data_IF_431775267236
#
_entry.id   IF_431775267236
#
_cell.length_a   1.000
_cell.length_b   1.000
_cell.length_c   1.000
_cell.angle_alpha   90.00
_cell.angle_beta   90.00
_cell.angle_gamma   90.00
#
_symmetry.space_group_name_H-M   'P 1'
#
loop_
_entity.id
_entity.type
_entity.pdbx_description
1 polymer ?
#
# COMPACT_ATOMS: atom_id res chain seq x y z
N UNK A 1 20.50 -1.55 7.36
CA UNK A 1 20.02 -0.86 5.96
C UNK A 1 19.72 -2.39 5.28
N UNK A 2 18.44 -2.54 4.98
CA UNK A 2 18.12 -3.55 4.53
C UNK A 2 18.27 -3.22 3.23
N UNK A 3 19.20 -3.74 2.19
CA UNK A 3 18.73 -3.50 0.79
C UNK A 3 18.14 -4.59 -0.03
N UNK A 4 16.38 -4.18 -0.40
CA UNK A 4 15.94 -5.24 -0.98
C UNK A 4 15.71 -4.79 -2.20
N UNK A 5 16.49 -6.28 -2.92
CA UNK A 5 16.62 -6.67 -4.33
C UNK A 5 15.25 -6.72 -5.01
N UNK A 6 15.08 -6.13 -6.23
CA UNK A 6 13.72 -6.34 -6.82
C UNK A 6 13.75 -8.10 -7.72
N UNK A 7 15.14 -8.81 -7.30
CA UNK A 7 15.19 -10.17 -7.27
C UNK A 7 15.42 -11.18 -6.38
N UNK A 8 15.69 -10.04 -4.76
CA UNK A 8 15.59 -10.03 -3.55
C UNK A 8 14.07 -10.31 -2.99
N UNK A 9 13.23 -9.79 -3.68
CA UNK A 9 11.73 -9.52 -3.58
C UNK A 9 10.90 -10.70 -3.25
N UNK A 10 12.17 -12.10 -3.63
CA UNK A 10 11.37 -13.58 -3.61
C UNK A 10 10.05 -13.72 -3.54
N UNK A 11 9.68 -12.91 -4.61
CA UNK A 11 7.86 -13.24 -4.56
C UNK A 11 7.39 -14.70 -5.87
N UNK A 12 7.51 -15.39 -4.26
CA UNK A 12 7.19 -16.55 -3.76
C UNK A 12 5.48 -16.59 -3.46
N UNK A 13 4.49 -16.85 -4.49
CA UNK A 13 3.29 -17.22 -4.00
C UNK A 13 2.14 -16.62 -5.38
N UNK A 14 1.05 -16.30 -5.38
CA UNK A 14 0.39 -15.95 -6.09
C UNK A 14 0.32 -14.41 -6.20
N UNK A 15 0.29 -13.79 -7.09
CA UNK A 15 -0.11 -12.30 -7.59
C UNK A 15 -0.74 -11.86 -6.45
N UNK A 16 -2.42 -12.48 -6.52
CA UNK A 16 -3.35 -12.20 -5.58
C UNK A 16 -4.51 -12.88 -4.83
N UNK A 17 -5.20 -12.53 -4.00
CA UNK A 17 -6.09 -13.82 -3.24
C UNK A 17 -7.69 -13.19 -3.79
N UNK A 18 -8.62 -14.53 -3.04
CA UNK A 18 -10.28 -13.44 -2.82
C UNK A 18 -10.15 -12.37 -2.40
N UNK A 19 -9.41 -12.01 -1.53
CA UNK A 19 -9.41 -11.07 -0.27
C UNK A 19 -8.79 -9.58 -0.78
N UNK A 20 -8.16 -9.96 -2.36
CA UNK A 20 -7.61 -8.29 -2.87
C UNK A 20 -8.45 -7.71 -3.46
N UNK A 21 -8.49 -7.02 -3.11
CA UNK A 21 -8.96 -5.65 -4.02
C UNK A 21 -8.54 -5.05 -5.35
N UNK A 22 -9.35 -4.70 -6.00
CA UNK A 22 -8.65 -4.09 -7.78
C UNK A 22 -8.02 -3.24 -7.09
N UNK A 23 -6.50 -3.20 -8.10
CA UNK A 23 -5.22 -2.82 -7.67
C UNK A 23 -5.66 -1.00 -8.05
N UNK A 24 -5.65 -0.21 -7.41
CA UNK A 24 -5.81 1.40 -7.45
C UNK A 24 -4.32 2.28 -7.73
N UNK A 25 -4.31 3.13 -8.06
CA UNK A 25 -3.11 3.85 -8.83
C UNK A 25 -3.69 5.09 -7.91
N UNK A 26 -1.95 5.71 -7.45
CA UNK A 26 -2.00 6.80 -6.28
C UNK A 26 -0.49 7.55 -7.31
N UNK A 27 -0.99 9.42 -7.43
CA UNK A 27 -0.44 9.85 -7.61
C UNK A 27 -1.19 10.70 -8.92
N UNK A 28 -0.27 11.91 -9.52
CA UNK A 28 -1.41 12.21 -10.77
C UNK A 28 -2.15 11.97 -11.23
N UNK A 29 -3.20 12.18 -12.00
CA UNK A 29 -4.06 11.36 -12.80
C UNK A 29 -4.38 9.63 -12.42
N UNK A 30 -4.18 9.13 -11.33
CA UNK A 30 -4.28 8.06 -10.95
C UNK A 30 -6.46 7.89 -10.21
N UNK A 31 -5.77 6.33 -9.59
CA UNK A 31 -7.54 6.38 -8.64
C UNK A 31 -7.43 7.64 -7.77
N UNK A 32 -5.99 7.77 -6.56
CA UNK A 32 -6.12 8.57 -5.60
C UNK A 32 -5.16 10.06 -6.10
N UNK A 33 -5.88 10.80 -6.18
CA UNK A 33 -4.91 12.12 -6.25
C UNK A 33 -4.45 12.79 -5.38
N UNK A 34 -3.13 11.63 -5.04
CA UNK A 34 -2.16 12.62 -3.70
C UNK A 34 -1.18 11.73 -4.35
N UNK A 35 -0.05 12.57 -4.81
CA UNK A 35 1.27 12.25 -4.42
C UNK A 35 2.00 11.44 -3.84
N UNK A 36 1.92 11.61 -2.66
CA UNK A 36 2.31 10.43 -1.73
C UNK A 36 1.21 10.02 -0.75
N UNK A 37 1.57 9.33 0.06
CA UNK A 37 0.67 9.01 1.74
C UNK A 37 1.57 8.57 2.38
N UNK A 38 1.21 9.61 3.72
CA UNK A 38 2.14 9.79 4.62
C UNK A 38 1.57 8.74 5.78
N UNK A 39 1.63 7.54 5.79
CA UNK A 39 1.43 6.76 6.68
C UNK A 39 2.81 5.71 7.11
N UNK A 40 3.38 6.04 8.52
CA UNK A 40 3.98 5.23 8.90
C UNK A 40 3.90 3.94 9.14
N UNK A 41 4.83 2.66 9.77
CA UNK A 41 4.53 1.61 9.49
C UNK A 41 3.43 1.14 10.55
N UNK A 42 2.77 0.23 10.17
CA UNK A 42 1.61 -0.44 10.76
C UNK A 42 0.36 0.69 11.04
N UNK A 43 0.95 2.02 10.21
CA UNK A 43 -0.21 3.19 10.69
C UNK A 43 -1.65 2.53 10.50
N UNK A 44 -2.54 2.91 11.81
CA UNK A 44 -4.18 3.06 11.24
C UNK A 44 -5.07 4.21 10.32
N UNK A 45 -6.07 3.78 10.05
CA UNK A 45 -6.92 5.16 9.48
C UNK A 45 -7.96 5.12 9.77
N UNK A 46 -8.71 6.52 10.12
CA UNK A 46 -10.33 5.98 10.17
C UNK A 46 -10.73 7.18 9.97
N UNK A 47 -11.97 7.20 9.11
CA UNK A 47 -12.58 7.56 8.18
C UNK A 47 -11.94 7.91 6.72
N UNK A 48 -10.98 6.93 6.34
CA UNK A 48 -10.58 6.68 5.15
C UNK A 48 -10.28 5.42 4.80
N UNK A 49 -10.55 5.05 3.70
CA UNK A 49 -10.66 3.88 2.91
C UNK A 49 -9.99 3.92 1.91
N UNK A 50 -9.41 3.12 0.57
CA UNK A 50 -8.68 3.33 -0.40
C UNK A 50 -10.38 3.26 -1.23
N UNK A 51 -10.25 3.68 -2.21
CA UNK A 51 -11.20 3.79 -3.78
C UNK A 51 -10.93 4.12 -4.41
N UNK A 52 -11.69 4.55 -5.78
CA UNK A 52 -11.50 5.80 -6.87
C UNK A 52 -12.67 6.51 -6.31
N UNK A 53 -11.35 8.32 -6.38
CA UNK A 53 -11.29 9.80 -5.81
C UNK A 53 -11.42 9.40 -4.62
N UNK A 54 -11.23 8.40 -3.58
CA UNK A 54 -10.89 9.06 -2.25
C UNK A 54 -9.74 10.11 -2.25
N UNK A 55 -10.03 11.01 -1.16
CA UNK A 55 -9.18 12.04 -0.83
C UNK A 55 -8.02 12.05 -0.57
N UNK A 56 -6.72 13.04 -0.71
CA UNK A 56 -5.78 12.62 0.28
C UNK A 56 -6.07 12.17 2.09
N UNK A 57 -5.13 11.34 2.47
CA UNK A 57 -5.32 11.10 3.96
C UNK A 57 -4.81 12.40 4.47
N UNK A 58 -5.89 12.94 5.29
CA UNK A 58 -5.60 14.00 5.95
C UNK A 58 -5.16 13.30 7.72
N UNK A 59 -4.75 14.43 7.93
CA UNK A 59 -3.69 14.54 9.65
C UNK A 59 -4.75 13.64 10.68
N UNK A 60 -5.72 13.63 10.45
CA UNK A 60 -6.88 13.37 11.22
C UNK A 60 -7.45 12.20 11.04
N UNK A 61 -7.26 11.59 10.26
CA UNK A 61 -7.43 10.25 9.35
C UNK A 61 -6.16 9.18 9.86
N UNK A 62 -5.35 9.72 10.63
CA UNK A 62 -3.85 8.73 11.46
C UNK A 62 -4.54 8.37 12.89
N UNK A 63 -5.36 7.38 12.96
CA UNK A 63 -5.06 7.25 14.61
C UNK A 63 -4.58 5.75 14.83
N UNK A 64 -4.00 5.55 16.57
CA UNK A 64 -3.71 4.44 16.81
C UNK A 64 -4.53 3.15 16.79
N UNK A 65 -4.13 2.25 16.54
CA UNK A 65 -4.83 1.03 16.15
C UNK A 65 -5.30 0.26 17.73
N UNK A 66 -5.35 0.76 18.61
CA UNK A 66 -5.63 0.54 19.58
C UNK A 66 -7.28 1.34 19.91
N UNK A 67 -7.53 1.76 18.56
CA UNK A 67 -9.02 2.70 18.47
C UNK A 67 -9.58 2.54 17.55
N UNK A 68 -11.08 2.89 16.84
CA UNK A 68 -11.64 2.32 15.98
C UNK A 68 -10.98 3.13 14.88
N UNK A 69 -10.78 2.20 13.58
CA UNK A 69 -9.95 2.27 12.56
C UNK A 69 -10.72 1.88 11.06
N UNK A 70 -11.01 1.96 10.39
CA UNK A 70 -11.51 1.66 8.67
C UNK A 70 -9.96 0.75 7.86
N UNK A 71 -9.09 0.82 8.01
CA UNK A 71 -7.95 0.14 7.39
C UNK A 71 -6.21 0.15 8.55
N UNK A 72 -5.46 -0.56 8.31
CA UNK A 72 -4.58 -0.76 8.89
C UNK A 72 -3.02 -0.72 7.77
N UNK A 73 -2.22 -0.12 7.42
CA UNK A 73 -0.86 -0.36 6.71
C UNK A 73 -0.37 -1.83 7.06
N UNK A 74 -0.51 -2.44 6.04
CA UNK A 74 0.19 -3.80 6.48
C UNK A 74 1.86 -3.83 6.13
N UNK A 75 1.88 -3.26 4.97
CA UNK A 75 3.01 -2.66 4.28
C UNK A 75 3.46 -2.30 3.47
N UNK A 76 4.79 -1.10 2.88
CA UNK A 76 5.11 -0.60 2.19
C UNK A 76 6.81 -0.71 1.74
N UNK A 77 6.84 -0.78 0.18
CA UNK A 77 7.62 -1.30 -0.08
C UNK A 77 8.18 -0.51 -1.41
N UNK A 78 9.60 -0.02 -1.69
CA UNK A 78 10.10 0.66 -2.78
C UNK A 78 9.90 -0.68 -3.53
N UNK A 79 9.52 -0.22 -5.10
CA UNK A 79 9.29 -0.77 -6.09
C UNK A 79 10.30 -0.46 -7.37
N UNK A 80 10.94 0.68 -7.00
CA UNK A 80 12.18 1.16 -7.06
C UNK A 80 13.47 1.06 -6.98
N UNK A 81 14.35 0.90 -7.78
CA UNK A 81 15.71 0.19 -7.24
C UNK A 81 16.86 2.06 -6.92
N UNK A 82 16.40 2.76 -7.69
CA UNK A 82 17.24 4.09 -7.01
C UNK A 82 16.51 5.46 -6.94
N UNK A 83 16.18 5.86 -5.59
CA UNK A 83 15.01 6.37 -5.00
C UNK A 83 15.69 8.38 -5.43
N UNK A 84 16.96 7.95 -5.56
CA UNK A 84 17.38 9.83 -5.85
C UNK A 84 18.06 9.41 -7.98
N UNK A 85 17.87 8.72 -8.22
CA UNK A 85 17.81 8.64 -9.92
C UNK A 85 16.45 8.31 -11.03
N UNK A 86 16.67 8.71 -11.88
CA UNK A 86 15.53 8.55 -12.52
C UNK A 86 16.01 7.05 -13.21
N UNK A 87 14.30 6.43 -12.83
CA UNK A 87 14.23 4.69 -13.66
C UNK A 87 13.17 4.27 -13.85
N UNK A 88 13.42 3.78 -15.65
CA UNK A 88 12.28 3.38 -16.25
C UNK A 88 11.10 2.78 -15.39
N UNK A 89 9.94 3.37 -15.77
CA UNK A 89 8.23 2.74 -14.70
C UNK A 89 8.45 1.54 -15.57
N UNK A 90 7.94 0.59 -14.86
CA UNK A 90 7.92 -0.69 -15.22
C UNK A 90 7.18 -1.43 -15.94
N UNK A 91 6.00 -0.05 -15.88
CA UNK A 91 4.37 -0.88 -16.49
C UNK A 91 3.91 -1.07 -14.91
N UNK A 92 2.34 -0.55 -15.09
CA UNK A 92 1.04 -0.69 -14.36
C UNK A 92 1.24 -1.91 -13.94
N UNK A 93 1.34 -3.10 -15.44
CA UNK A 93 0.71 -4.31 -15.22
C UNK A 93 1.45 -5.26 -14.52
N UNK A 94 3.32 -4.62 -14.49
CA UNK A 94 4.19 -4.98 -13.42
C UNK A 94 4.30 -4.37 -12.32
N UNK A 95 4.24 -3.31 -12.06
CA UNK A 95 3.67 -3.15 -10.55
C UNK A 95 2.30 -3.63 -9.85
N UNK A 96 1.61 -4.07 -10.57
CA UNK A 96 0.35 -4.50 -9.99
C UNK A 96 0.49 -6.23 -10.02
N UNK A 97 1.63 -6.88 -10.50
CA UNK A 97 2.01 -7.98 -10.32
C UNK A 97 3.24 -8.37 -9.03
N UNK A 98 3.89 -7.22 -8.83
CA UNK A 98 5.06 -6.71 -7.93
C UNK A 98 3.99 -6.76 -6.58
N UNK A 99 3.44 -6.01 -6.55
CA UNK A 99 2.46 -4.97 -5.54
C UNK A 99 1.31 -6.62 -4.95
N UNK A 100 0.64 -7.20 -5.69
CA UNK A 100 -0.28 -7.93 -5.67
C UNK A 100 0.66 -9.33 -4.45
N UNK A 101 1.44 -9.71 -5.69
CA UNK A 101 2.55 -11.13 -5.06
C UNK A 101 2.89 -10.54 -3.68
N UNK A 102 3.56 -9.29 -3.25
CA UNK A 102 4.32 -9.06 -2.03
C UNK A 102 2.94 -8.83 -1.16
N UNK A 103 2.09 -7.78 -1.39
CA UNK A 103 0.67 -7.55 -0.12
C UNK A 103 -0.18 -9.01 -0.27
N UNK A 104 -0.40 -10.05 -1.02
CA UNK A 104 -0.74 -11.57 -0.82
C UNK A 104 0.42 -11.99 -0.10
N UNK A 105 1.65 -12.06 0.02
CA UNK A 105 2.22 -12.66 0.97
C UNK A 105 2.38 -12.56 2.29
N UNK A 106 2.10 -11.24 2.22
CA UNK A 106 2.46 -10.59 3.62
C UNK A 106 0.79 -10.55 4.11
N UNK A 107 -0.48 -10.41 3.48
CA UNK A 107 -1.74 -10.86 3.96
C UNK A 107 -2.10 -12.24 4.79
N UNK A 108 -0.98 -13.55 3.81
CA UNK A 108 -1.06 -14.88 4.46
C UNK A 108 0.20 -15.18 5.46
N UNK A 109 0.49 -14.05 5.92
CA UNK A 109 1.76 -14.30 6.65
C UNK A 109 1.15 -14.53 7.79
N UNK A 110 1.69 -14.86 9.25
CA UNK A 110 1.39 -15.06 10.68
C UNK A 110 1.38 -13.27 10.91
N UNK A 111 1.90 -12.26 10.49
CA UNK A 111 1.53 -11.04 10.47
C UNK A 111 -0.04 -10.00 10.90
N UNK A 112 -0.48 -10.61 10.00
CA UNK A 112 -1.96 -10.25 9.78
C UNK A 112 -2.61 -11.34 10.62
N UNK A 113 -3.48 -10.77 11.69
CA UNK A 113 -4.05 -11.00 12.49
C UNK A 113 -5.54 -11.60 12.00
N UNK A 114 -5.83 -12.74 12.59
CA UNK A 114 -7.55 -13.05 12.35
C UNK A 114 -7.25 -14.33 11.60
N UNK A 115 -8.51 -15.30 12.03
CA UNK A 115 -9.11 -16.70 11.97
C UNK A 115 -9.81 -16.44 10.30
N UNK A 116 -9.76 -17.06 9.47
CA UNK A 116 -10.30 -17.21 8.27
C UNK A 116 -10.32 -15.82 7.41
N UNK A 117 -8.87 -15.00 7.38
CA UNK A 117 -8.72 -13.86 7.00
C UNK A 117 -9.23 -13.68 5.16
N UNK A 118 -9.34 -15.05 4.54
CA UNK A 118 -9.96 -14.58 3.18
C UNK A 118 -11.63 -14.06 3.25
N UNK A 119 -11.86 -14.93 4.25
CA UNK A 119 -13.62 -14.31 4.32
C UNK A 119 -13.55 -13.08 4.92
N UNK A 120 -12.49 -13.11 6.23
CA UNK A 120 -13.01 -11.78 7.27
C UNK A 120 -12.25 -10.19 7.00
N UNK A 121 -11.77 -10.28 6.24
CA UNK A 121 -10.41 -9.30 5.83
C UNK A 121 -10.60 -9.37 4.20
N UNK A 122 -10.39 -7.71 3.67
CA UNK A 122 -9.59 -7.40 2.12
C UNK A 122 -8.80 -6.61 2.74
N UNK A 123 -8.12 -6.47 1.71
CA UNK A 123 -6.62 -5.60 1.29
C UNK A 123 -7.07 -4.84 -0.10
N UNK A 124 -6.15 -4.19 0.08
CA UNK A 124 -5.89 -3.08 -1.06
C UNK A 124 -4.37 -2.93 -1.35
N UNK A 125 -3.78 -2.86 -2.63
CA UNK A 125 -2.65 -3.00 -3.11
C UNK A 125 -2.81 -1.02 -3.98
N UNK A 126 -1.67 0.05 -3.41
CA UNK A 126 -2.01 1.09 -4.13
C UNK A 126 -0.50 0.92 -4.55
N UNK A 127 -0.16 1.06 -5.84
CA UNK A 127 0.90 0.95 -6.54
C UNK A 127 0.79 3.26 -7.84
N UNK A 128 1.96 3.08 -7.61
CA UNK A 128 2.54 4.88 -7.93
C UNK A 128 1.66 5.10 -9.60
N UNK A 129 1.23 5.85 -10.07
CA UNK A 129 1.20 6.27 -11.40
C UNK A 129 2.69 6.27 -12.37
N UNK A 130 2.35 6.23 -13.72
CA UNK A 130 3.88 6.55 -14.12
C UNK A 130 4.43 8.17 -14.32
N UNK A 131 3.21 8.95 -13.91
CA UNK A 131 3.71 10.10 -13.68
C UNK A 131 4.58 10.62 -12.52
N UNK A 132 3.95 10.01 -11.39
CA UNK A 132 4.19 10.30 -9.91
C UNK A 132 5.86 9.28 -9.77
N UNK A 133 6.12 7.83 -10.41
CA UNK A 133 7.42 7.52 -10.57
C UNK A 133 8.60 8.12 -11.22
N UNK A 134 8.41 9.32 -11.88
CA UNK A 134 9.32 10.13 -12.89
C UNK A 134 10.08 10.99 -11.59
N UNK A 135 11.15 11.00 -11.48
CA UNK A 135 12.50 12.06 -10.56
C UNK A 135 11.84 13.44 -10.85
N UNK A 136 11.18 14.06 -9.93
CA UNK A 136 10.47 15.94 -10.13
C UNK A 136 11.73 16.50 -9.70
N UNK A 137 11.61 18.22 -9.84
CA UNK A 137 12.57 18.74 -8.76
C UNK A 137 11.28 20.15 -8.71
N UNK A 138 11.09 19.73 -7.59
CA UNK A 138 9.83 21.24 -6.74
C UNK A 138 10.77 22.28 -5.70
N UNK A 139 11.02 23.20 -5.79
CA UNK A 139 11.93 24.48 -4.83
C UNK A 139 13.08 23.90 -4.74
N UNK A 140 13.89 22.66 -5.55
CA UNK A 140 15.05 22.79 -5.12
C UNK A 140 15.55 21.13 -4.63
N UNK A 141 13.96 20.45 -4.48
CA UNK A 141 13.89 19.15 -3.50
C UNK A 141 13.57 17.83 -4.77
N UNK A 142 14.38 17.14 -5.29
CA UNK A 142 14.16 15.95 -5.83
C UNK A 142 13.19 15.29 -5.10
N UNK A 143 11.82 14.30 -5.77
CA UNK A 143 11.14 13.35 -5.61
C UNK A 143 10.76 12.61 -6.51
N UNK A 144 10.25 11.26 -5.73
CA UNK A 144 9.30 10.61 -6.82
C UNK A 144 8.83 9.67 -5.81
N UNK A 145 7.75 9.12 -6.11
CA UNK A 145 6.64 8.03 -5.64
C UNK A 145 7.01 6.82 -6.09
N UNK A 146 7.52 5.84 -5.58
CA UNK A 146 7.77 4.77 -6.04
C UNK A 146 7.43 3.79 -4.87
N UNK A 147 6.52 4.31 -3.71
CA UNK A 147 6.29 3.17 -3.12
C UNK A 147 5.00 2.51 -3.24
N UNK A 148 4.90 1.10 -3.30
CA UNK A 148 3.71 0.26 -2.96
C UNK A 148 3.31 -0.02 -1.61
N UNK A 149 1.87 0.18 -1.78
CA UNK A 149 1.13 0.39 0.21
C UNK A 149 0.49 -0.87 -0.15
N UNK A 150 0.46 -1.79 1.37
CA UNK A 150 -0.44 -2.89 1.37
C UNK A 150 -1.45 -2.40 2.46
N UNK A 151 -2.63 -2.12 2.23
CA UNK A 151 -3.54 -1.96 3.42
C UNK A 151 -4.88 -3.14 3.52
N UNK A 152 -4.78 -3.35 4.55
CA UNK A 152 -5.69 -4.32 5.53
C UNK A 152 -7.30 -3.88 6.23
N UNK A 153 -8.23 -4.19 6.06
CA UNK A 153 -9.36 -3.85 6.81
C UNK A 153 -10.41 -5.10 7.33
N UNK A 154 -11.81 -4.62 7.42
CA UNK A 154 -12.98 -5.83 7.50
C UNK A 154 -13.84 -5.80 6.45
N UNK A 155 -13.76 -7.12 5.77
CA UNK A 155 -14.65 -7.20 4.26
C UNK A 155 -16.35 -6.98 4.57
N UNK A 156 -16.53 -6.98 5.67
CA UNK A 156 -18.05 -6.20 5.96
C UNK A 156 -17.98 -4.83 6.21
N UNK A 157 -16.68 -4.22 5.62
CA UNK A 157 -16.96 -2.48 5.97
C UNK A 157 -16.64 -1.96 7.41
N UNK A 158 -16.92 -2.80 8.18
CA UNK A 158 -17.30 -2.75 9.98
C UNK A 158 -15.77 -2.39 10.35
N UNK A 159 -16.15 -1.01 11.33
CA UNK A 159 -14.40 -0.36 12.17
C UNK A 159 -14.07 -1.91 12.90
N UNK A 160 -12.81 -1.81 12.87
CA UNK A 160 -11.93 -2.59 14.15
C UNK A 160 -11.53 -1.58 15.57
N UNK A 161 -11.48 -1.62 16.46
CA UNK A 161 -11.09 -1.16 17.51
C UNK A 161 -9.65 -2.03 18.28
N UNK A 162 -9.28 -2.76 17.32
CA UNK A 162 -8.04 -4.04 17.31
C UNK A 162 -6.96 -3.97 16.67
N UNK A 163 -5.78 -3.51 16.47
CA UNK A 163 -4.65 -4.11 15.29
C UNK A 163 -5.14 -5.03 14.52
N UNK A 164 -5.00 -5.19 13.30
CA UNK A 164 -5.01 -5.89 12.23
C UNK A 164 -3.56 -6.70 12.34
N UNK A 165 -2.80 -6.05 12.43
CA UNK A 165 -1.50 -6.42 12.33
C UNK A 165 -0.79 -6.98 13.59
N UNK A 166 -0.08 -7.92 14.02
CA UNK A 166 1.20 -8.36 14.83
C UNK A 166 1.81 -6.76 15.50
N UNK A 167 2.57 -6.87 16.33
CA UNK A 167 3.39 -6.06 17.20
C UNK A 167 5.24 -6.25 16.46
#
# INVERSE_FOLDING_TARGET
MIDLNLDDLDLVGPASSLAMQPVLTIGTGGDIESDWLPLSSKQCLNGWLPAKGAPEVASENRVGCYGEHDVQLMESFLAGKKPQEDEPYPSLAELTRIGGTKCTSVFHSSDVKGEDKEKALRYWVLVPTEEAWWMRVENGHRFSNRVVHCLVGRADGAKTAEPLMTE
#
